data_IF_200083832638
#
_entry.id   IF_200083832638
#
_cell.length_a   1.000
_cell.length_b   1.000
_cell.length_c   1.000
_cell.angle_alpha   90.00
_cell.angle_beta   90.00
_cell.angle_gamma   90.00
#
_symmetry.space_group_name_H-M   'P 1'
#
loop_
_entity.id
_entity.type
_entity.pdbx_description
1 polymer ?
#
# COMPACT_ATOMS: atom_id res chain seq x y z
N UNK A 1 -3.63 -7.98 15.88
CA UNK A 1 -1.99 -8.67 15.08
C UNK A 1 -3.21 -9.59 13.67
N UNK A 2 -2.93 -8.92 12.80
CA UNK A 2 -3.11 -9.53 11.26
C UNK A 2 -2.38 -11.07 10.69
N UNK A 3 -3.50 -11.61 10.08
CA UNK A 3 -3.65 -13.65 9.83
C UNK A 3 -3.87 -13.47 8.74
N UNK A 4 -2.90 -13.99 7.47
CA UNK A 4 -2.85 -14.28 5.92
C UNK A 4 -3.42 -15.74 5.85
N UNK A 5 -4.38 -16.05 5.08
CA UNK A 5 -3.97 -17.64 5.10
C UNK A 5 -4.75 -17.08 3.05
N UNK A 6 -3.73 -18.62 2.47
CA UNK A 6 -4.01 -18.83 1.27
C UNK A 6 -4.34 -20.29 1.22
N UNK A 7 -5.39 -20.47 0.59
CA UNK A 7 -5.99 -21.49 0.09
C UNK A 7 -5.61 -22.35 -1.63
N UNK A 8 -4.61 -22.71 -2.14
CA UNK A 8 -4.38 -23.45 -2.81
C UNK A 8 -5.09 -24.90 -3.26
N UNK A 9 -6.28 -24.65 -4.33
CA UNK A 9 -6.76 -25.81 -4.77
C UNK A 9 -6.12 -26.47 -6.14
N UNK A 10 -5.97 -27.55 -6.19
CA UNK A 10 -5.63 -28.56 -7.65
C UNK A 10 -5.93 -27.82 -8.82
N UNK A 11 -6.63 -27.33 -9.10
CA UNK A 11 -7.57 -26.46 -10.47
C UNK A 11 -7.52 -24.88 -9.99
N UNK A 12 -6.12 -24.56 -10.38
CA UNK A 12 -6.19 -22.90 -11.05
C UNK A 12 -6.62 -21.74 -9.72
N UNK A 13 -7.50 -22.44 -9.15
CA UNK A 13 -8.14 -21.41 -8.00
C UNK A 13 -7.46 -21.03 -7.00
N UNK A 14 -7.45 -19.89 -6.77
CA UNK A 14 -6.99 -19.26 -5.30
C UNK A 14 -7.96 -18.59 -4.40
N UNK A 15 -7.66 -18.86 -3.09
CA UNK A 15 -8.57 -18.14 -2.27
C UNK A 15 -7.67 -17.43 -1.26
N UNK A 16 -7.74 -16.14 -1.07
CA UNK A 16 -6.97 -15.72 -0.32
C UNK A 16 -8.27 -15.08 0.92
N UNK A 17 -7.57 -14.83 2.18
CA UNK A 17 -8.67 -14.34 3.44
C UNK A 17 -7.58 -13.85 4.09
N UNK A 18 -7.76 -12.38 5.14
CA UNK A 18 -7.15 -12.33 6.14
C UNK A 18 -8.07 -11.88 6.96
N UNK A 19 -7.41 -11.57 8.44
CA UNK A 19 -7.96 -10.53 9.54
C UNK A 19 -7.17 -9.34 9.44
N UNK A 20 -8.16 -8.14 9.60
CA UNK A 20 -7.45 -6.86 10.21
C UNK A 20 -7.59 -6.85 11.37
N UNK A 21 -7.44 -7.24 12.10
CA UNK A 21 -7.55 -6.94 13.35
C UNK A 21 -6.75 -5.57 14.39
N UNK A 22 -7.26 -4.40 14.01
CA UNK A 22 -7.10 -3.25 14.95
C UNK A 22 -7.70 -2.95 16.24
N UNK A 23 -7.14 -2.03 17.02
CA UNK A 23 -7.89 -1.60 17.97
C UNK A 23 -8.92 -0.77 18.06
N UNK A 24 -9.18 -0.67 17.15
CA UNK A 24 -10.63 0.60 16.36
C UNK A 24 -10.78 0.42 14.81
N UNK A 25 -12.23 1.13 14.37
CA UNK A 25 -12.52 1.07 12.92
C UNK A 25 -11.74 1.58 12.16
N UNK A 26 -11.03 0.98 11.33
CA UNK A 26 -10.38 1.96 10.42
C UNK A 26 -10.78 2.35 8.97
N UNK A 27 -12.55 2.08 9.05
CA UNK A 27 -13.61 2.63 7.69
C UNK A 27 -12.79 2.14 6.48
N UNK A 28 -12.63 1.26 6.65
CA UNK A 28 -12.23 0.44 4.88
C UNK A 28 -13.52 0.53 4.02
N UNK A 29 -13.23 0.77 3.12
CA UNK A 29 -13.58 0.83 1.95
C UNK A 29 -14.03 0.08 0.47
N UNK A 30 -14.25 -0.58 -0.10
CA UNK A 30 -13.93 -1.11 -1.56
C UNK A 30 -13.54 -0.25 -2.43
N UNK A 31 -12.43 0.17 -2.99
CA UNK A 31 -11.91 0.65 -4.12
C UNK A 31 -12.03 0.43 -5.47
N UNK A 32 -12.76 0.46 -6.16
CA UNK A 32 -12.26 0.34 -7.83
C UNK A 32 -11.51 1.13 -8.78
N UNK A 33 -9.88 0.77 -8.52
CA UNK A 33 -9.38 1.67 -9.75
C UNK A 33 -8.41 1.41 -10.83
N UNK A 34 -9.37 1.99 -12.05
CA UNK A 34 -8.95 1.65 -13.19
C UNK A 34 -7.79 1.81 -13.83
N UNK A 35 -7.57 1.35 -14.83
CA UNK A 35 -6.02 1.20 -15.74
C UNK A 35 -6.05 2.89 -16.17
N UNK A 36 -4.79 3.63 -16.14
CA UNK A 36 -4.30 5.03 -16.50
C UNK A 36 -4.59 5.85 -15.54
N UNK A 37 -5.10 5.32 -14.39
CA UNK A 37 -5.13 6.63 -13.81
C UNK A 37 -3.76 6.72 -12.93
N UNK A 38 -3.53 8.02 -13.02
CA UNK A 38 -2.08 8.71 -12.29
C UNK A 38 -2.59 8.55 -10.86
N UNK A 39 -1.04 8.23 -10.16
CA UNK A 39 -1.32 8.57 -9.22
C UNK A 39 0.29 9.12 -8.23
N UNK A 40 0.31 9.64 -7.11
CA UNK A 40 0.93 10.63 -6.92
C UNK A 40 1.73 9.86 -5.42
N UNK A 41 2.76 9.48 -4.83
CA UNK A 41 2.97 9.36 -3.65
C UNK A 41 2.51 10.47 -2.39
N UNK A 42 3.11 10.36 -1.32
CA UNK A 42 2.97 11.74 -0.55
C UNK A 42 4.59 11.41 -0.14
N UNK A 43 4.77 13.22 -0.44
CA UNK A 43 6.03 13.52 -0.13
C UNK A 43 5.76 14.50 1.04
N UNK A 44 6.71 15.04 2.20
CA UNK A 44 6.68 15.88 3.07
C UNK A 44 7.65 16.76 2.25
N UNK A 45 8.56 16.20 2.10
CA UNK A 45 9.57 17.19 1.76
C UNK A 45 9.68 17.18 0.52
N UNK A 46 10.09 18.97 -0.16
CA UNK A 46 10.38 19.20 -1.18
C UNK A 46 11.59 19.11 -2.38
N UNK A 47 12.66 18.47 -1.52
CA UNK A 47 13.74 18.48 -2.22
C UNK A 47 13.61 16.46 -2.61
N UNK A 48 12.38 15.85 -1.84
CA UNK A 48 12.60 14.26 -2.38
C UNK A 48 11.94 14.30 -3.64
N UNK A 49 12.44 13.74 -4.88
CA UNK A 49 11.23 13.19 -6.00
C UNK A 49 10.35 12.38 -5.51
N UNK A 50 9.23 13.03 -5.42
CA UNK A 50 7.53 12.41 -5.34
C UNK A 50 7.80 11.20 -6.42
N UNK A 51 7.64 10.03 -5.99
CA UNK A 51 7.43 9.02 -6.90
C UNK A 51 5.91 9.36 -7.65
N UNK A 52 5.58 9.54 -8.57
CA UNK A 52 4.11 9.26 -9.64
C UNK A 52 4.42 8.32 -10.48
N UNK A 53 3.38 7.65 -10.63
CA UNK A 53 3.21 6.74 -11.69
C UNK A 53 1.54 6.51 -12.84
N UNK A 54 1.40 5.39 -13.34
CA UNK A 54 0.03 5.36 -14.31
C UNK A 54 -0.38 4.01 -13.98
N UNK A 55 -1.66 3.54 -13.43
CA UNK A 55 -1.68 2.37 -13.53
C UNK A 55 -1.69 1.77 -14.72
N UNK A 56 -0.91 0.74 -14.86
CA UNK A 56 -0.69 -0.52 -16.08
C UNK A 56 -1.74 -1.47 -16.41
N UNK A 57 -2.35 -1.33 -15.19
CA UNK A 57 -3.37 -2.78 -14.19
C UNK A 57 -4.52 -2.06 -13.22
N UNK A 58 -5.67 -2.14 -13.79
CA UNK A 58 -6.79 -2.19 -12.93
C UNK A 58 -7.04 -3.05 -11.87
N UNK A 59 -7.19 -2.40 -10.67
CA UNK A 59 -7.52 -3.61 -9.55
C UNK A 59 -8.62 -3.35 -8.87
N UNK A 60 -9.02 -3.77 -7.81
CA UNK A 60 -9.67 -3.75 -6.31
C UNK A 60 -9.09 -4.17 -5.32
N UNK A 61 -9.22 -3.20 -4.33
CA UNK A 61 -8.97 -2.81 -3.04
C UNK A 61 -9.61 -2.24 -1.99
N UNK A 62 -9.20 -2.70 -0.74
CA UNK A 62 -9.68 -2.00 0.30
C UNK A 62 -8.97 -0.97 0.65
N UNK A 63 -8.97 -0.05 0.80
CA UNK A 63 -8.78 0.98 1.84
C UNK A 63 -8.53 1.13 3.29
N UNK A 64 -7.96 2.26 3.92
CA UNK A 64 -7.56 2.06 5.26
C UNK A 64 -7.64 3.85 5.77
N UNK A 65 -8.19 4.12 6.90
CA UNK A 65 -8.10 5.18 7.52
C UNK A 65 -9.19 6.55 6.78
N UNK A 66 -10.10 5.88 6.05
CA UNK A 66 -10.77 6.60 5.33
C UNK A 66 -10.29 7.49 3.77
N UNK A 67 -9.20 6.72 3.49
CA UNK A 67 -7.92 7.49 2.44
C UNK A 67 -8.27 6.31 0.87
N UNK A 68 -8.86 6.84 0.24
CA UNK A 68 -8.83 5.93 -1.04
C UNK A 68 -7.51 5.46 -1.42
N UNK A 69 -6.83 6.41 -1.45
CA UNK A 69 -4.84 5.62 -2.27
C UNK A 69 -4.53 5.07 -0.86
N UNK A 70 -5.00 4.60 0.16
CA UNK A 70 -4.35 4.03 1.59
C UNK A 70 -4.55 2.60 1.39
N UNK A 71 -4.56 1.92 0.44
CA UNK A 71 -4.72 0.63 0.27
C UNK A 71 -3.69 -0.29 0.62
N UNK A 72 -4.97 -1.39 1.71
CA UNK A 72 -3.95 -2.04 2.53
C UNK A 72 -4.64 -3.67 1.98
N UNK A 73 -5.77 -3.70 1.34
CA UNK A 73 -5.54 -5.06 0.82
C UNK A 73 -5.81 -5.06 -0.55
N UNK A 74 -5.87 -5.78 -1.48
CA UNK A 74 -6.26 -5.55 -2.93
C UNK A 74 -6.21 -6.88 -4.06
N UNK A 75 -6.89 -6.88 -5.51
CA UNK A 75 -6.24 -7.91 -6.21
C UNK A 75 -6.28 -7.16 -7.76
N UNK A 76 -5.62 -7.28 -8.24
CA UNK A 76 -5.30 -6.45 -9.64
C UNK A 76 -5.73 -7.82 -10.77
N UNK A 77 -6.14 -7.02 -12.36
CA UNK A 77 -6.30 -7.78 -13.45
C UNK A 77 -5.60 -9.15 -13.45
N UNK A 78 -4.48 -9.04 -13.23
CA UNK A 78 -3.53 -10.56 -13.37
C UNK A 78 -3.01 -11.11 -12.65
N UNK A 79 -4.41 -11.46 -11.68
CA UNK A 79 -4.39 -12.16 -10.50
C UNK A 79 -3.77 -11.85 -9.49
N UNK A 80 -2.40 -10.69 -9.12
CA UNK A 80 -1.94 -10.64 -8.02
C UNK A 80 -2.75 -9.89 -6.94
N UNK A 81 -2.76 -10.81 -5.92
CA UNK A 81 -3.27 -9.68 -4.79
C UNK A 81 -1.86 -9.81 -3.88
N UNK A 82 -2.32 -8.59 -2.69
CA UNK A 82 -1.68 -7.53 -1.78
C UNK A 82 -2.23 -8.29 -0.52
N UNK A 83 -1.48 -8.41 0.64
CA UNK A 83 -2.23 -7.92 1.81
C UNK A 83 -0.80 -7.14 2.60
N UNK A 84 -1.56 -5.62 3.53
CA UNK A 84 -0.27 -4.82 4.38
C UNK A 84 -0.54 -6.03 5.94
N UNK A 85 0.34 -6.27 6.43
CA UNK A 85 0.14 -6.73 8.02
C UNK A 85 0.83 -6.07 8.68
N UNK A 86 0.54 -5.58 9.58
CA UNK A 86 0.86 -4.39 10.67
C UNK A 86 2.09 -5.52 11.63
N UNK A 87 3.42 -5.12 11.77
CA UNK A 87 4.43 -5.92 12.42
C UNK A 87 4.88 -4.88 13.41
N UNK A 88 4.37 -4.74 14.51
CA UNK A 88 5.30 -3.56 15.39
C UNK A 88 6.46 -3.46 15.62
N UNK A 89 7.29 -4.59 15.04
CA UNK A 89 8.91 -4.28 15.37
C UNK A 89 9.50 -4.03 14.07
N UNK A 90 8.34 -3.40 12.95
CA UNK A 90 9.15 -3.32 11.78
C UNK A 90 9.52 -1.57 12.12
N UNK A 91 10.52 -1.41 11.43
CA UNK A 91 11.07 -0.07 11.33
C UNK A 91 11.77 0.40 9.80
N UNK A 92 10.76 1.48 9.69
CA UNK A 92 11.29 2.02 8.57
C UNK A 92 11.84 3.47 8.83
N UNK A 93 11.99 3.89 8.09
CA UNK A 93 12.87 5.63 7.89
C UNK A 93 11.50 6.62 7.98
N UNK A 94 11.72 7.40 9.15
CA UNK A 94 10.72 8.21 9.09
C UNK A 94 10.74 9.50 8.33
N UNK A 95 11.99 9.56 7.80
CA UNK A 95 12.35 11.08 6.97
C UNK A 95 12.24 10.23 5.74
N UNK A 96 11.86 11.14 4.03
CA UNK A 96 12.58 10.79 3.16
C UNK A 96 13.47 11.08 3.12
N UNK A 97 14.46 9.56 2.02
CA UNK A 97 15.73 10.46 1.59
C UNK A 97 15.85 11.23 0.66
N UNK A 98 16.95 12.08 0.52
CA UNK A 98 17.41 13.16 0.31
C UNK A 98 18.34 13.22 -1.03
N UNK A 99 19.04 12.22 -0.96
CA UNK A 99 19.76 11.86 -2.06
C UNK A 99 18.76 11.77 -3.46
N UNK A 100 19.67 11.78 -4.79
CA UNK A 100 19.37 11.69 -6.04
C UNK A 100 18.94 9.81 -6.32
N UNK A 101 19.03 9.22 -5.37
CA UNK A 101 18.94 7.46 -5.58
C UNK A 101 17.49 6.84 -6.07
N UNK A 102 17.29 5.73 -5.90
CA UNK A 102 16.54 5.47 -6.63
C UNK A 102 14.99 6.10 -6.11
N UNK A 103 13.51 5.72 -7.21
CA UNK A 103 12.29 6.35 -6.41
C UNK A 103 11.82 6.22 -4.87
N UNK A 104 11.22 7.07 -4.25
CA UNK A 104 10.88 7.33 -2.97
C UNK A 104 9.33 7.03 -2.69
N UNK A 105 8.80 5.98 -2.12
CA UNK A 105 7.34 5.66 -2.28
C UNK A 105 7.18 5.29 -0.15
N UNK A 106 6.22 6.43 0.20
CA UNK A 106 5.54 6.12 1.32
C UNK A 106 4.78 5.21 1.33
N UNK A 107 4.83 3.70 2.90
CA UNK A 107 4.41 3.10 2.60
C UNK A 107 3.31 2.71 2.54
N UNK A 108 2.37 3.85 2.88
CA UNK A 108 0.51 3.69 2.56
C UNK A 108 0.16 3.51 0.86
N UNK A 109 1.16 3.83 0.07
CA UNK A 109 1.03 4.23 -0.95
C UNK A 109 1.66 2.46 -1.81
N UNK A 110 2.34 2.02 -1.12
CA UNK A 110 3.28 0.70 -1.51
C UNK A 110 1.59 -0.27 -1.70
N UNK A 111 1.04 -0.74 -1.59
CA UNK A 111 0.30 -1.29 -2.28
C UNK A 111 -0.74 -1.11 -3.55
N UNK A 112 -0.92 0.15 -3.12
CA UNK A 112 -1.71 1.02 -4.80
C UNK A 112 -0.50 1.12 -5.96
N UNK A 113 0.64 0.63 -5.47
CA UNK A 113 1.32 1.11 -6.40
C UNK A 113 1.53 -0.34 -6.96
N UNK A 114 1.98 -1.49 -6.64
CA UNK A 114 2.10 -2.68 -6.23
C UNK A 114 0.84 -3.04 -7.41
N UNK A 115 -0.03 -3.16 -7.26
CA UNK A 115 -1.35 -3.54 -8.18
C UNK A 115 -1.58 -2.95 -8.92
N UNK A 116 -1.29 -1.69 -9.45
CA UNK A 116 -0.82 -0.84 -10.53
C UNK A 116 -0.47 -1.21 -11.62
N UNK A 117 1.14 -1.70 -11.21
CA UNK A 117 2.33 -1.81 -12.04
C UNK A 117 2.58 -3.24 -12.38
N UNK A 118 2.71 -4.25 -11.65
CA UNK A 118 3.42 -5.42 -11.31
C UNK A 118 2.13 -6.70 -11.80
N UNK A 119 2.00 -7.52 -12.59
CA UNK A 119 1.40 -8.57 -12.58
C UNK A 119 1.75 -9.90 -11.96
N UNK A 120 3.22 -9.91 -11.59
CA UNK A 120 3.62 -10.91 -11.08
C UNK A 120 4.27 -10.92 -9.67
N UNK A 121 4.60 -11.78 -8.72
CA UNK A 121 5.26 -11.72 -7.74
C UNK A 121 7.15 -11.37 -7.86
N UNK A 122 7.65 -12.22 -8.80
CA UNK A 122 8.71 -11.51 -9.40
C UNK A 122 9.17 -10.21 -10.22
N UNK A 123 7.79 -9.60 -10.30
CA UNK A 123 7.63 -8.11 -11.01
C UNK A 123 7.89 -7.20 -9.29
N UNK A 124 7.62 -7.97 -8.84
CA UNK A 124 7.33 -7.26 -7.57
C UNK A 124 8.42 -7.19 -6.88
N UNK A 125 9.29 -7.85 -7.11
CA UNK A 125 10.68 -8.16 -6.17
C UNK A 125 11.30 -7.38 -7.24
N UNK A 126 11.52 -7.20 -8.05
CA UNK A 126 12.22 -6.09 -9.45
C UNK A 126 11.81 -5.18 -9.03
N UNK A 127 10.78 -4.48 -9.09
CA UNK A 127 9.68 -3.02 -8.33
C UNK A 127 10.49 -2.43 -7.06
N UNK A 128 10.78 -3.59 -6.14
CA UNK A 128 11.00 -2.86 -4.46
C UNK A 128 12.54 -3.19 -4.57
N UNK A 129 13.19 -3.29 -5.60
CA UNK A 129 14.35 -3.08 -5.88
C UNK A 129 14.98 -1.99 -6.52
N UNK A 130 13.61 -1.35 -6.70
CA UNK A 130 14.00 0.21 -7.30
C UNK A 130 13.44 1.39 -6.66
N UNK A 131 13.03 0.97 -5.32
CA UNK A 131 12.25 1.97 -5.04
C UNK A 131 12.80 1.73 -2.69
N UNK A 132 12.80 3.05 -2.85
CA UNK A 132 13.04 3.13 -1.10
C UNK A 132 11.75 3.79 -0.06
N UNK A 133 11.57 2.76 0.96
CA UNK A 133 9.98 2.88 1.48
C UNK A 133 10.59 3.73 2.46
N UNK A 134 9.65 4.89 2.83
CA UNK A 134 9.69 5.40 3.99
C UNK A 134 8.44 5.11 5.11
N UNK A 135 8.29 6.02 6.21
CA UNK A 135 7.05 5.83 6.94
C UNK A 135 6.86 7.51 7.15
N UNK A 136 5.68 7.93 6.11
CA UNK A 136 5.46 8.99 5.94
C UNK A 136 4.59 9.33 7.36
N UNK A 137 4.19 10.35 7.95
CA UNK A 137 3.63 10.43 9.28
C UNK A 137 2.31 10.49 9.16
N UNK A 138 1.45 9.43 9.36
CA UNK A 138 0.16 9.30 8.76
C UNK A 138 -1.07 10.63 9.79
N UNK A 139 -0.33 10.98 10.65
CA UNK A 139 -0.86 12.19 11.42
C UNK A 139 -1.21 13.63 10.55
N UNK A 140 0.21 13.29 9.52
CA UNK A 140 0.39 14.59 9.17
C UNK A 140 -0.99 14.40 7.71
N UNK A 141 -1.20 13.13 7.56
CA UNK A 141 -2.65 12.58 6.58
C UNK A 141 -3.72 12.98 7.21
N UNK A 142 -3.98 12.24 8.24
CA UNK A 142 -5.35 12.17 9.02
C UNK A 142 -5.64 14.13 9.38
N UNK A 143 -6.50 14.42 8.85
CA UNK A 143 -7.54 15.85 8.89
C UNK A 143 -8.48 15.79 9.85
N UNK A 144 -9.10 14.68 10.37
CA UNK A 144 -9.75 13.97 11.43
C UNK A 144 -9.81 14.99 12.41
N UNK A 145 -11.20 15.73 13.17
CA UNK A 145 -11.12 15.87 14.13
C UNK A 145 -11.41 14.97 15.76
N UNK A 146 -11.28 13.55 14.99
CA UNK A 146 -11.06 12.71 15.77
C UNK A 146 -9.70 12.18 16.74
N UNK A 147 -9.15 12.15 18.01
CA UNK A 147 -8.47 11.74 18.08
C UNK A 147 -7.58 10.42 17.40
N UNK A 148 -6.56 10.56 17.14
CA UNK A 148 -5.92 9.24 16.64
C UNK A 148 -5.31 8.24 17.92
N UNK A 149 -6.05 6.91 17.60
CA UNK A 149 -5.13 6.02 18.77
C UNK A 149 -4.08 6.18 19.32
N UNK A 150 -3.37 6.65 20.56
CA UNK A 150 -2.44 7.09 21.22
C UNK A 150 -1.46 6.07 20.95
N UNK A 151 -1.71 4.70 19.98
CA UNK A 151 -0.13 3.44 19.80
C UNK A 151 -0.11 3.52 18.29
N UNK A 152 -0.22 4.84 17.28
CA UNK A 152 0.07 4.57 15.94
C UNK A 152 1.52 5.97 16.00
#
# INVERSE_FOLDING_TARGET
MCTDIRLVRLTDRHISGRTLDFGYDVQSRVQVVPRGQRQSAVTTNTAAQTMTWSNDLGYVGMDAFGFEWAICDGLNEAGLSIGTLWLPETTLPTSPPTDSGPGVIDFVHLAGWILGTCRTVDDVRTALASVRIWNAPIKRLWQSTDPLPKNL
#
